data_IF_958875875594
#
_entry.id   IF_958875875594
#
_cell.length_a   1.000
_cell.length_b   1.000
_cell.length_c   1.000
_cell.angle_alpha   90.00
_cell.angle_beta   90.00
_cell.angle_gamma   90.00
#
_symmetry.space_group_name_H-M   'P 1'
#
loop_
_entity.id
_entity.type
_entity.pdbx_description
1 polymer ?
#
# COMPACT_ATOMS: atom_id res chain seq x y z
N UNK A 1 -2.59 -20.33 -13.97
CA UNK A 1 -2.96 -19.65 -12.81
C UNK A 1 -4.77 -20.24 -12.48
N UNK A 2 -4.92 -20.98 -11.70
CA UNK A 2 -6.27 -21.85 -11.77
C UNK A 2 -6.81 -21.41 -9.93
N UNK A 3 -7.63 -20.55 -9.74
CA UNK A 3 -8.63 -20.31 -9.05
C UNK A 3 -9.59 -21.00 -8.54
N UNK A 4 -10.47 -21.67 -7.90
CA UNK A 4 -11.85 -21.67 -6.93
C UNK A 4 -12.23 -21.44 -5.75
N UNK A 5 -13.60 -20.59 -5.90
CA UNK A 5 -13.80 -20.04 -4.45
C UNK A 5 -15.57 -20.63 -4.25
N UNK A 6 -16.38 -21.04 -3.28
CA UNK A 6 -17.35 -20.98 -2.56
C UNK A 6 -17.80 -20.63 -1.58
N UNK A 7 -18.66 -19.53 -1.46
CA UNK A 7 -18.84 -18.74 0.00
C UNK A 7 -20.48 -18.90 -0.28
N UNK A 8 -21.05 -19.61 0.70
CA UNK A 8 -22.59 -20.06 0.28
C UNK A 8 -23.47 -18.70 0.69
N UNK A 9 -23.24 -17.58 1.12
CA UNK A 9 -23.57 -16.75 1.20
C UNK A 9 -22.79 -15.33 1.03
N UNK A 10 -22.93 -14.18 0.32
CA UNK A 10 -22.78 -13.30 -0.38
C UNK A 10 -21.41 -13.56 -1.42
N UNK A 11 -21.37 -12.58 -2.43
CA UNK A 11 -20.87 -12.88 -3.75
C UNK A 11 -19.91 -12.68 -3.81
N UNK A 12 -18.81 -13.69 -3.81
CA UNK A 12 -17.07 -12.54 -3.95
C UNK A 12 -17.02 -12.64 -5.35
N UNK A 13 -16.69 -11.77 -5.41
CA UNK A 13 -15.82 -10.61 -6.60
C UNK A 13 -14.25 -10.85 -6.82
N UNK A 14 -13.80 -11.35 -7.87
CA UNK A 14 -12.28 -11.03 -8.17
C UNK A 14 -12.16 -9.82 -8.70
N UNK A 15 -11.27 -8.89 -8.14
CA UNK A 15 -11.08 -7.41 -8.77
C UNK A 15 -9.69 -7.75 -9.00
N UNK A 16 -9.50 -7.32 -10.24
CA UNK A 16 -8.25 -7.49 -10.61
C UNK A 16 -7.49 -6.68 -10.58
N UNK A 17 -6.01 -6.66 -10.21
CA UNK A 17 -4.98 -5.36 -10.04
C UNK A 17 -4.96 -4.10 -10.69
N UNK A 18 -5.08 -2.88 -10.62
CA UNK A 18 -4.27 -1.91 -11.75
C UNK A 18 -3.45 -2.44 -12.23
N UNK A 19 -3.59 -2.31 -14.01
CA UNK A 19 -3.03 -2.40 -15.13
C UNK A 19 -1.40 -2.11 -14.89
N UNK A 20 -1.96 -0.39 -14.61
CA UNK A 20 -0.65 0.08 -14.03
C UNK A 20 0.34 0.00 -12.56
N UNK A 21 -0.23 -1.11 -11.87
CA UNK A 21 0.42 -1.83 -10.61
C UNK A 21 0.53 -3.34 -11.08
N UNK A 22 1.35 -3.64 -12.24
CA UNK A 22 1.53 -4.85 -12.81
C UNK A 22 2.90 -5.79 -11.99
N UNK A 23 2.60 -6.40 -11.30
CA UNK A 23 3.54 -7.41 -10.13
C UNK A 23 4.26 -7.46 -11.07
N UNK A 24 6.03 -7.12 -10.91
CA UNK A 24 7.14 -8.09 -10.69
C UNK A 24 7.37 -8.89 -9.75
N UNK A 25 8.46 -9.82 -9.64
CA UNK A 25 8.68 -10.99 -9.07
C UNK A 25 9.53 -10.18 -7.54
N UNK A 26 9.89 -8.74 -7.96
CA UNK A 26 10.43 -8.13 -6.89
C UNK A 26 9.54 -7.46 -6.26
N UNK A 27 8.46 -6.87 -7.00
CA UNK A 27 7.66 -5.83 -6.11
C UNK A 27 7.18 -6.23 -4.37
N UNK A 28 6.97 -4.91 -4.35
CA UNK A 28 6.72 -5.19 -2.36
C UNK A 28 5.35 -4.94 -2.98
N UNK A 29 3.82 -5.74 -2.16
CA UNK A 29 2.89 -5.45 -2.05
C UNK A 29 2.13 -5.07 -0.57
N UNK A 30 1.19 -4.38 -0.21
CA UNK A 30 0.78 -4.32 1.06
C UNK A 30 -1.00 -3.87 0.86
N UNK A 31 -1.94 -4.34 1.67
CA UNK A 31 -3.07 -4.09 1.61
C UNK A 31 -3.77 -3.83 2.72
N UNK A 32 -4.07 -2.49 3.09
CA UNK A 32 -4.68 -2.11 3.98
C UNK A 32 -6.67 -1.46 3.86
N UNK A 33 -6.91 -0.47 5.01
CA UNK A 33 -7.51 0.36 4.89
C UNK A 33 -7.18 1.97 5.05
N UNK A 34 -7.83 2.34 4.00
CA UNK A 34 -7.22 3.98 3.80
C UNK A 34 -8.61 4.79 4.63
N UNK A 35 -8.22 5.72 5.79
CA UNK A 35 -9.16 6.37 6.54
C UNK A 35 -10.37 5.34 6.95
N UNK A 36 -10.22 4.02 7.29
CA UNK A 36 -10.97 3.44 8.00
C UNK A 36 -12.26 3.44 7.10
N UNK A 37 -11.72 3.24 5.68
CA UNK A 37 -13.00 3.37 4.26
C UNK A 37 -13.01 2.48 3.31
N UNK A 38 -12.13 2.90 2.45
CA UNK A 38 -11.86 2.33 1.40
C UNK A 38 -10.01 0.95 1.37
N UNK A 39 -10.92 -0.04 0.78
CA UNK A 39 -9.56 -0.67 0.66
C UNK A 39 -8.40 -0.31 0.02
N UNK A 40 -7.25 -0.15 0.48
CA UNK A 40 -6.07 0.58 -0.68
C UNK A 40 -5.29 -0.62 -0.76
N UNK A 41 -4.66 -0.87 -1.81
CA UNK A 41 -3.23 -1.83 -2.61
C UNK A 41 -2.35 -0.62 -1.97
N UNK A 42 -1.29 -0.44 -1.73
CA UNK A 42 0.26 -0.47 -1.55
C UNK A 42 0.88 -1.05 -2.64
N UNK A 43 1.78 -0.67 -3.67
CA UNK A 43 2.44 -1.26 -4.59
C UNK A 43 4.14 -1.30 -4.53
N UNK A 44 5.09 -0.80 -4.21
CA UNK A 44 6.55 -0.54 -4.57
C UNK A 44 7.02 -0.92 -5.46
N UNK A 45 7.28 -0.54 -6.44
CA UNK A 45 7.49 -0.37 -7.98
C UNK A 45 9.17 -0.76 -7.93
N UNK A 46 9.85 -2.10 -7.86
CA UNK A 46 11.28 -1.78 -7.86
C UNK A 46 12.36 -1.27 -9.17
N UNK A 47 11.90 -1.04 -10.50
CA UNK A 47 12.61 -0.67 -11.29
C UNK A 47 12.50 0.76 -11.21
N UNK A 48 11.22 1.52 -10.89
CA UNK A 48 11.28 2.89 -10.69
C UNK A 48 10.95 3.64 -9.43
N UNK A 49 11.36 2.78 -8.17
CA UNK A 49 11.35 3.12 -6.92
C UNK A 49 10.21 3.78 -6.29
N UNK A 50 8.75 3.51 -7.06
CA UNK A 50 7.66 3.87 -6.62
C UNK A 50 6.78 3.53 -6.05
N UNK A 51 6.69 3.81 -4.80
CA UNK A 51 5.03 3.61 -3.85
C UNK A 51 3.60 4.20 -4.70
N UNK A 52 3.13 3.82 -4.91
CA UNK A 52 1.83 4.14 -5.49
C UNK A 52 0.49 3.00 -4.53
N UNK A 53 -0.37 4.38 -4.17
CA UNK A 53 -1.26 4.18 -3.25
C UNK A 53 -2.41 3.88 -4.22
N UNK A 54 -3.36 2.99 -4.14
CA UNK A 54 -4.14 2.66 -4.96
C UNK A 54 -5.88 2.09 -4.20
N UNK A 55 -6.98 3.29 -4.18
CA UNK A 55 -7.98 2.79 -3.32
C UNK A 55 -8.93 2.43 -4.31
N UNK A 56 -9.36 1.39 -3.69
CA UNK A 56 -10.46 0.57 -4.52
C UNK A 56 -12.22 1.43 -3.86
N UNK A 57 -12.23 2.08 -5.47
CA UNK A 57 -13.89 2.68 -5.33
C UNK A 57 -15.13 1.88 -5.87
N UNK A 58 -16.19 1.95 -5.41
CA UNK A 58 -17.69 1.45 -5.83
C UNK A 58 -17.90 2.75 -6.73
N UNK A 59 -17.81 2.65 -7.68
CA UNK A 59 -18.80 3.00 -8.87
C UNK A 59 -20.56 2.73 -8.64
N UNK A 60 -21.20 4.01 -8.94
CA UNK A 60 -22.74 3.58 -8.33
C UNK A 60 -23.48 2.77 -9.87
N UNK A 61 -22.46 2.94 -11.38
CA UNK A 61 -23.33 2.07 -12.32
C UNK A 61 -21.99 0.88 -12.80
N UNK A 62 -20.85 0.98 -11.85
CA UNK A 62 -20.25 -0.55 -12.16
C UNK A 62 -19.81 -0.99 -11.32
N UNK A 63 -19.23 -2.41 -11.93
CA UNK A 63 -18.00 -3.17 -10.96
C UNK A 63 -16.53 -1.94 -10.30
N UNK A 64 -16.75 -2.52 -9.11
CA UNK A 64 -15.47 -1.40 -7.94
C UNK A 64 -14.40 -1.65 -8.77
N UNK A 65 -13.59 -0.28 -8.78
CA UNK A 65 -12.32 -0.14 -9.59
C UNK A 65 -11.26 0.48 -8.69
N UNK A 66 -10.35 0.31 -9.17
CA UNK A 66 -8.85 0.65 -8.09
C UNK A 66 -8.81 2.23 -8.95
N UNK A 67 -8.56 2.91 -8.15
CA UNK A 67 -8.29 4.81 -8.38
C UNK A 67 -6.68 4.98 -7.69
N UNK A 68 -6.04 5.12 -8.42
CA UNK A 68 -4.68 6.30 -7.73
C UNK A 68 -4.80 7.10 -6.93
N UNK A 69 -4.33 6.98 -5.55
CA UNK A 69 -4.89 8.17 -5.08
C UNK A 69 -3.42 9.03 -4.26
N UNK A 70 -2.48 8.54 -4.40
CA UNK A 70 -0.98 9.13 -4.06
C UNK A 70 -0.21 8.30 -5.20
N UNK A 71 0.70 8.81 -5.04
CA UNK A 71 2.50 8.37 -5.52
C UNK A 71 3.49 8.91 -4.76
N UNK A 72 4.62 8.19 -4.34
CA UNK A 72 5.70 8.75 -3.95
C UNK A 72 6.84 7.99 -4.59
N UNK A 73 7.85 8.63 -4.82
CA UNK A 73 9.17 7.81 -5.22
C UNK A 73 9.91 7.99 -3.74
N UNK A 74 10.94 7.27 -3.59
CA UNK A 74 11.75 7.04 -2.54
C UNK A 74 13.19 7.81 -3.08
N UNK A 75 13.14 8.50 -4.31
CA UNK A 75 14.15 9.62 -4.68
C UNK A 75 13.59 11.14 -3.76
N UNK A 76 12.27 11.34 -4.10
CA UNK A 76 11.93 12.05 -3.74
C UNK A 76 11.78 11.92 -2.02
N UNK A 77 11.79 11.38 -1.20
CA UNK A 77 11.69 10.96 -0.03
C UNK A 77 13.44 11.14 0.32
N UNK A 78 14.27 11.19 -0.70
CA UNK A 78 15.60 11.95 -0.48
C UNK A 78 16.57 10.55 -0.61
N UNK A 79 16.10 9.14 -0.88
CA UNK A 79 17.16 7.97 -1.39
C UNK A 79 17.18 8.17 -2.65
N UNK A 80 18.79 8.17 -2.56
CA UNK A 80 20.02 8.34 -3.46
C UNK A 80 19.90 7.40 -4.72
N UNK A 81 19.59 5.86 -3.98
CA UNK A 81 20.71 4.90 -4.97
C UNK A 81 18.95 3.35 -4.95
N UNK A 82 19.25 2.36 -5.88
CA UNK A 82 18.71 1.53 -5.74
C UNK A 82 18.21 0.98 -4.50
N UNK A 83 17.08 1.04 -3.45
CA UNK A 83 17.12 0.34 -2.29
C UNK A 83 15.85 -0.67 -2.33
N UNK A 84 15.80 -1.75 -1.77
CA UNK A 84 14.80 -2.72 -1.80
C UNK A 84 13.66 -1.95 -0.17
N UNK A 85 12.35 -2.27 -0.92
CA UNK A 85 11.88 -2.16 0.46
C UNK A 85 10.74 -3.41 0.20
N UNK A 86 10.86 -3.90 1.63
CA UNK A 86 10.92 -5.74 2.46
C UNK A 86 9.54 -5.22 2.10
N UNK A 87 8.63 -4.28 2.94
CA UNK A 87 7.37 -4.10 3.38
C UNK A 87 6.85 -2.85 3.31
N UNK A 88 5.78 -3.01 2.97
CA UNK A 88 4.79 -1.25 3.36
C UNK A 88 3.71 -1.82 4.04
N UNK A 89 3.03 -0.85 4.74
CA UNK A 89 2.17 -0.47 5.03
C UNK A 89 0.93 0.59 5.45
N UNK A 90 -0.07 1.04 5.59
CA UNK A 90 -1.17 2.09 5.78
C UNK A 90 -1.01 2.18 7.93
N UNK A 91 -0.25 3.47 8.28
CA UNK A 91 -0.87 3.45 9.77
C UNK A 91 -1.51 4.60 9.75
N UNK A 92 -2.52 4.40 9.95
CA UNK A 92 -3.73 5.47 10.86
C UNK A 92 -3.53 5.76 12.09
N UNK A 93 -3.69 7.15 12.65
CA UNK A 93 -3.23 7.59 13.82
C UNK A 93 -4.28 8.56 13.43
N UNK A 94 -5.56 9.00 14.46
CA UNK A 94 -6.34 9.95 14.53
C UNK A 94 -6.95 10.38 13.50
N UNK A 95 -6.66 11.61 12.55
CA UNK A 95 -6.78 12.43 11.59
C UNK A 95 -5.62 12.05 10.27
N UNK A 96 -4.64 11.33 10.95
CA UNK A 96 -3.35 11.36 10.26
C UNK A 96 -3.38 9.70 9.41
N UNK A 97 -3.24 9.88 7.83
CA UNK A 97 -3.04 8.22 7.38
C UNK A 97 -1.57 8.42 7.44
N UNK A 98 -0.44 7.95 7.46
CA UNK A 98 1.02 7.57 7.69
C UNK A 98 1.22 6.35 6.42
N UNK A 99 2.07 6.45 5.67
CA UNK A 99 2.70 5.11 4.75
C UNK A 99 3.97 4.32 5.60
N UNK A 100 3.77 3.66 6.21
CA UNK A 100 5.13 3.16 7.15
C UNK A 100 5.45 1.99 5.79
N UNK A 101 7.20 1.73 5.80
CA UNK A 101 7.67 0.93 4.67
C UNK A 101 8.85 1.25 5.10
N UNK A 102 9.49 -0.57 4.97
CA UNK A 102 11.27 -0.72 5.52
C UNK A 102 11.90 -0.47 4.51
N UNK A 103 12.80 0.41 4.15
CA UNK A 103 14.15 -0.06 2.89
C UNK A 103 14.87 -0.55 3.97
N UNK A 104 15.74 -1.49 3.21
CA UNK A 104 16.80 -2.45 3.75
C UNK A 104 16.30 -3.40 5.09
N UNK A 105 16.83 -2.49 6.27
CA UNK A 105 16.73 -3.07 7.35
C UNK A 105 15.96 -1.59 8.07
N UNK A 106 15.89 -0.61 7.88
CA UNK A 106 15.27 0.73 8.64
C UNK A 106 14.00 0.43 8.46
N UNK A 107 12.99 1.14 9.57
CA UNK A 107 11.42 1.39 9.08
C UNK A 107 11.53 2.62 9.04
N UNK A 108 10.74 2.85 8.19
CA UNK A 108 10.36 4.67 8.08
C UNK A 108 8.71 4.82 7.80
N UNK A 109 7.85 5.95 7.97
CA UNK A 109 7.17 6.40 8.40
C UNK A 109 6.91 7.86 7.06
N UNK A 110 5.87 8.21 5.97
CA UNK A 110 6.01 8.71 5.70
C UNK A 110 4.47 9.51 5.81
N UNK A 111 4.40 10.91 6.30
CA UNK A 111 3.22 11.42 6.00
C UNK A 111 2.36 12.00 4.95
N UNK A 112 1.40 11.36 4.52
CA UNK A 112 1.09 11.33 3.02
C UNK A 112 0.49 13.22 3.34
N UNK A 113 -0.55 13.53 4.31
CA UNK A 113 -0.80 14.84 3.93
C UNK A 113 0.43 15.85 4.22
N UNK A 114 0.95 15.86 4.95
CA UNK A 114 2.14 16.91 5.24
C UNK A 114 3.89 16.66 4.20
N UNK A 115 3.90 15.66 3.68
CA UNK A 115 4.81 14.98 3.23
C UNK A 115 6.24 14.54 4.11
N UNK A 116 5.75 14.87 5.40
CA UNK A 116 7.11 14.55 5.85
C UNK A 116 7.88 12.93 5.95
N UNK A 117 8.65 12.95 6.19
CA UNK A 117 9.61 11.52 5.74
C UNK A 117 9.99 11.43 7.46
N UNK A 118 10.02 10.27 8.22
CA UNK A 118 10.66 10.25 9.41
C UNK A 118 11.05 8.95 9.54
N UNK A 119 11.97 8.60 10.01
CA UNK A 119 12.92 7.48 10.48
C UNK A 119 12.54 7.01 11.64
N UNK A 120 11.64 5.78 11.62
CA UNK A 120 11.15 5.31 12.95
C UNK A 120 12.59 4.26 13.10
N UNK A 121 13.30 4.61 14.56
CA UNK A 121 13.75 3.56 15.67
C UNK A 121 13.21 2.41 16.03
N UNK A 122 13.33 1.73 16.28
CA UNK A 122 12.23 0.41 16.70
C UNK A 122 11.96 0.60 17.95
N UNK A 123 10.31 0.91 17.84
CA UNK A 123 9.59 0.57 19.15
C UNK A 123 8.47 -0.68 18.98
N UNK A 124 9.07 -1.91 19.25
CA UNK A 124 8.24 -2.75 19.71
C UNK A 124 7.29 -3.04 20.06
N UNK A 125 6.45 -2.72 19.75
CA UNK A 125 5.21 -3.13 20.04
C UNK A 125 4.12 -3.74 18.82
N UNK A 126 4.15 -4.68 18.42
CA UNK A 126 2.89 -5.75 18.36
C UNK A 126 2.51 -5.94 18.83
N UNK A 127 1.19 -5.01 18.90
CA UNK A 127 -0.10 -4.77 19.16
C UNK A 127 -1.29 -5.45 17.96
N UNK A 128 -0.86 -6.80 17.60
CA UNK A 128 -1.79 -7.47 16.35
C UNK A 128 -3.28 -8.01 17.30
N UNK A 129 -4.38 -6.90 17.76
CA UNK A 129 -5.10 -7.40 18.24
C UNK A 129 -6.02 -8.32 16.47
N UNK A 130 -6.04 -9.68 17.11
CA UNK A 130 -7.01 -10.83 15.84
C UNK A 130 -8.35 -9.92 15.83
#
# INVERSE_FOLDING_TARGET
MSCAFDVRKERTQIIPLPKEAAVACSDTIGIGMWEGKSLCLMHYETCTWVIGLWLLRKTNDGPPGWVRAHEVSLGQLGFRQPRNVSYVMLREVATTTSLVFTVDSEAYSYDIKDGELKKNFGQSSLNIHL
#
